data_IF_337186140649
#
_entry.id   IF_337186140649
#
_cell.length_a   1.000
_cell.length_b   1.000
_cell.length_c   1.000
_cell.angle_alpha   90.00
_cell.angle_beta   90.00
_cell.angle_gamma   90.00
#
_symmetry.space_group_name_H-M   'P 1'
#
loop_
_entity.id
_entity.type
_entity.pdbx_description
1 polymer ?
#
# COMPACT_ATOMS: atom_id res chain seq x y z
N UNK A 1 -78.07 -17.34 11.07
CA UNK A 1 -77.61 -17.65 9.80
C UNK A 1 -76.25 -16.76 10.07
N UNK A 2 -75.19 -16.92 10.03
CA UNK A 2 -74.04 -15.97 10.32
C UNK A 2 -74.33 -14.61 9.12
N UNK A 3 -73.58 -13.72 9.39
CA UNK A 3 -73.04 -12.49 8.42
C UNK A 3 -71.70 -12.69 7.55
N UNK A 4 -71.40 -13.99 7.83
CA UNK A 4 -69.79 -14.42 7.32
C UNK A 4 -70.60 -14.97 5.85
N UNK A 5 -71.58 -15.78 5.94
CA UNK A 5 -72.60 -15.99 4.43
C UNK A 5 -72.72 -15.59 3.68
N UNK A 6 -72.85 -14.04 3.26
CA UNK A 6 -73.09 -12.97 2.37
C UNK A 6 -71.86 -12.53 1.68
N UNK A 7 -70.79 -12.69 2.30
CA UNK A 7 -69.48 -12.30 1.60
C UNK A 7 -68.25 -13.03 0.89
N UNK A 8 -68.94 -14.48 0.74
CA UNK A 8 -68.17 -15.60 -0.16
C UNK A 8 -68.86 -15.62 -1.31
N UNK A 9 -69.63 -15.45 -1.81
CA UNK A 9 -70.42 -15.29 -2.53
C UNK A 9 -70.60 -14.26 -3.79
N UNK A 10 -70.07 -13.29 -4.02
CA UNK A 10 -70.11 -12.08 -4.63
C UNK A 10 -68.83 -11.88 -5.33
N UNK A 11 -68.25 -12.26 -6.18
CA UNK A 11 -67.12 -11.59 -7.85
C UNK A 11 -66.11 -12.49 -8.10
N UNK A 12 -65.68 -13.72 -8.62
CA UNK A 12 -65.55 -14.64 -9.20
C UNK A 12 -66.21 -13.77 -10.27
N UNK A 13 -65.60 -12.58 -10.51
CA UNK A 13 -64.96 -11.63 -11.51
C UNK A 13 -64.11 -12.78 -12.54
N UNK A 14 -64.60 -13.62 -13.23
CA UNK A 14 -63.42 -14.44 -14.45
C UNK A 14 -62.80 -13.48 -15.22
N UNK A 15 -61.23 -13.09 -14.63
CA UNK A 15 -60.87 -12.24 -14.99
C UNK A 15 -60.28 -12.78 -16.38
N UNK A 16 -60.34 -12.25 -18.07
CA UNK A 16 -60.03 -12.19 -19.27
C UNK A 16 -58.57 -12.52 -18.69
N UNK A 17 -58.21 -13.91 -19.22
CA UNK A 17 -56.85 -13.24 -20.11
C UNK A 17 -56.64 -12.84 -21.33
N UNK A 18 -56.77 -11.37 -21.02
CA UNK A 18 -56.01 -10.48 -21.71
C UNK A 18 -54.28 -10.87 -22.03
N UNK A 19 -54.46 -11.66 -23.21
CA UNK A 19 -53.10 -12.32 -23.82
C UNK A 19 -52.34 -10.78 -23.49
N UNK A 20 -51.84 -9.94 -22.79
CA UNK A 20 -51.34 -8.65 -23.03
C UNK A 20 -50.11 -9.42 -24.25
N UNK A 21 -50.27 -9.09 -25.22
CA UNK A 21 -49.40 -9.00 -26.70
C UNK A 21 -48.47 -8.23 -25.69
N UNK A 22 -47.46 -8.66 -25.32
CA UNK A 22 -46.00 -7.54 -25.02
C UNK A 22 -45.76 -7.26 -26.08
N UNK A 23 -45.45 -5.93 -26.10
CA UNK A 23 -45.18 -5.12 -27.54
C UNK A 23 -43.70 -5.97 -27.41
N UNK A 24 -43.46 -6.17 -28.90
CA UNK A 24 -42.02 -6.80 -28.66
C UNK A 24 -41.08 -5.76 -28.36
N UNK A 25 -40.18 -6.13 -27.55
CA UNK A 25 -39.43 -5.40 -26.33
C UNK A 25 -38.25 -5.10 -27.61
N UNK A 26 -38.64 -3.74 -28.44
CA UNK A 26 -37.71 -3.54 -29.29
C UNK A 26 -36.70 -3.24 -28.73
N UNK A 27 -35.57 -3.50 -28.85
CA UNK A 27 -34.00 -2.88 -27.85
C UNK A 27 -34.11 -1.39 -27.32
N UNK A 28 -34.47 -1.00 -28.17
CA UNK A 28 -34.53 0.71 -28.27
C UNK A 28 -35.61 1.53 -27.54
N UNK A 29 -36.79 0.86 -26.75
CA UNK A 29 -37.57 0.75 -25.94
C UNK A 29 -37.19 0.09 -24.47
N UNK A 30 -36.07 0.19 -23.83
CA UNK A 30 -35.72 -0.08 -22.74
C UNK A 30 -36.10 0.53 -21.89
N UNK A 31 -37.18 0.36 -20.35
CA UNK A 31 -37.46 1.07 -19.25
C UNK A 31 -36.29 1.85 -18.82
N UNK A 32 -34.83 1.03 -18.64
CA UNK A 32 -33.68 0.82 -17.89
C UNK A 32 -33.40 2.57 -18.50
N UNK A 33 -32.72 2.50 -20.16
CA UNK A 33 -32.40 3.20 -20.64
C UNK A 33 -33.12 4.23 -20.75
N UNK A 34 -34.37 5.02 -21.02
CA UNK A 34 -35.61 6.14 -20.47
C UNK A 34 -34.83 6.16 -19.41
N UNK A 35 -35.04 6.12 -18.07
CA UNK A 35 -34.66 6.29 -16.60
C UNK A 35 -33.63 7.38 -16.97
N UNK A 36 -31.99 6.95 -17.51
CA UNK A 36 -30.97 7.32 -17.54
C UNK A 36 -30.90 8.18 -18.41
N UNK A 37 -31.72 8.49 -19.64
CA UNK A 37 -32.01 9.07 -20.89
C UNK A 37 -32.98 10.83 -19.86
N UNK A 38 -33.68 10.10 -18.79
CA UNK A 38 -34.36 11.27 -18.07
C UNK A 38 -33.86 12.30 -17.40
N UNK A 39 -32.85 11.23 -16.56
CA UNK A 39 -31.80 11.83 -15.23
C UNK A 39 -30.65 12.56 -16.34
N UNK A 40 -30.31 12.47 -17.04
CA UNK A 40 -29.25 12.90 -18.13
C UNK A 40 -29.82 14.10 -18.37
N UNK A 41 -30.94 14.89 -18.28
CA UNK A 41 -31.62 15.71 -18.88
C UNK A 41 -31.14 17.18 -17.93
N UNK A 42 -30.40 17.94 -18.24
CA UNK A 42 -30.55 19.25 -17.99
C UNK A 42 -30.70 20.99 -18.39
N UNK A 43 -31.20 21.81 -17.53
CA UNK A 43 -31.95 22.47 -18.46
C UNK A 43 -30.90 23.64 -19.15
N UNK A 44 -31.39 24.12 -20.36
CA UNK A 44 -30.30 23.96 -21.60
C UNK A 44 -29.87 25.03 -21.21
N UNK A 45 -29.78 25.86 -20.47
CA UNK A 45 -28.67 27.15 -20.04
C UNK A 45 -28.55 26.84 -18.91
N UNK A 46 -27.73 25.12 -18.05
CA UNK A 46 -26.97 25.16 -17.50
C UNK A 46 -25.56 25.12 -18.11
N UNK A 47 -24.28 25.60 -17.69
CA UNK A 47 -23.30 25.33 -18.32
C UNK A 47 -22.41 23.94 -18.27
N UNK A 48 -22.81 23.04 -17.97
CA UNK A 48 -22.29 21.95 -17.67
C UNK A 48 -23.58 20.62 -18.51
N UNK A 49 -22.93 20.36 -19.47
CA UNK A 49 -24.09 19.43 -20.49
C UNK A 49 -23.63 17.81 -19.65
N UNK A 50 -22.43 17.38 -19.51
CA UNK A 50 -22.16 16.24 -19.11
C UNK A 50 -21.26 16.20 -18.44
N UNK A 51 -20.60 15.60 -17.02
CA UNK A 51 -19.67 15.00 -16.10
C UNK A 51 -18.47 14.03 -17.27
N UNK A 52 -18.79 13.96 -18.53
CA UNK A 52 -17.81 13.04 -18.90
C UNK A 52 -17.72 11.46 -18.10
N UNK A 53 -18.56 11.19 -17.25
CA UNK A 53 -18.32 9.89 -16.70
C UNK A 53 -19.35 9.06 -16.48
N UNK A 54 -19.64 8.14 -16.91
CA UNK A 54 -20.83 6.64 -16.69
C UNK A 54 -21.08 6.39 -15.44
N UNK A 55 -22.96 7.07 -15.66
CA UNK A 55 -23.10 6.45 -14.54
C UNK A 55 -23.43 7.93 -13.63
N UNK A 56 -22.69 8.92 -13.66
CA UNK A 56 -22.75 9.94 -12.55
C UNK A 56 -23.07 10.96 -13.12
N UNK A 57 -24.60 11.35 -13.14
CA UNK A 57 -25.57 12.70 -13.88
C UNK A 57 -24.77 13.83 -12.92
N UNK A 58 -25.01 15.06 -14.30
CA UNK A 58 -24.88 16.35 -13.81
C UNK A 58 -25.74 16.97 -12.90
N UNK A 59 -25.67 17.75 -12.11
CA UNK A 59 -26.48 18.27 -10.26
C UNK A 59 -26.55 19.78 -11.17
N UNK A 60 -27.87 19.87 -11.24
CA UNK A 60 -27.84 21.67 -11.56
C UNK A 60 -27.87 22.24 -10.35
N UNK A 61 -28.02 21.83 -8.97
CA UNK A 61 -28.39 22.42 -7.61
C UNK A 61 -27.43 21.63 -6.69
N UNK A 62 -26.20 21.90 -7.00
CA UNK A 62 -24.91 21.12 -6.46
C UNK A 62 -24.92 21.78 -4.45
N UNK A 63 -24.66 23.20 -4.20
CA UNK A 63 -25.09 23.66 -2.98
C UNK A 63 -26.14 23.30 -2.37
N UNK A 64 -27.11 23.10 -2.47
CA UNK A 64 -28.14 22.89 -2.12
C UNK A 64 -28.03 20.89 -1.90
N UNK A 65 -27.72 20.55 -2.66
CA UNK A 65 -27.48 18.88 -2.54
C UNK A 65 -26.58 18.49 -1.43
N UNK A 66 -25.30 19.82 -1.42
CA UNK A 66 -24.50 19.34 -0.65
C UNK A 66 -24.81 19.70 1.03
N UNK A 67 -25.05 21.01 1.12
CA UNK A 67 -25.65 21.18 2.28
C UNK A 67 -26.82 20.70 3.32
N UNK A 68 -27.86 20.09 2.11
CA UNK A 68 -28.36 19.20 2.76
C UNK A 68 -27.93 17.79 3.57
N UNK A 69 -26.79 17.22 2.32
CA UNK A 69 -26.17 16.03 2.96
C UNK A 69 -25.35 16.05 3.89
N UNK A 70 -24.52 17.12 4.08
CA UNK A 70 -23.49 17.31 5.53
C UNK A 70 -24.71 17.78 6.25
N UNK A 71 -26.00 18.32 6.30
CA UNK A 71 -26.54 18.79 7.06
C UNK A 71 -26.83 17.25 7.92
N UNK A 72 -27.10 16.70 7.82
CA UNK A 72 -27.87 15.56 7.71
C UNK A 72 -26.66 14.43 8.12
N UNK A 73 -25.53 14.32 8.00
CA UNK A 73 -24.06 13.98 8.32
C UNK A 73 -23.76 14.82 10.00
N UNK A 74 -23.99 15.32 9.99
CA UNK A 74 -24.00 16.26 11.27
C UNK A 74 -24.61 15.70 12.15
N UNK A 75 -25.92 15.56 11.44
CA UNK A 75 -27.06 15.43 12.63
C UNK A 75 -26.61 13.38 13.15
N UNK A 76 -26.24 13.03 12.20
CA UNK A 76 -26.30 11.50 12.52
C UNK A 76 -25.06 11.56 13.12
N UNK A 77 -24.17 12.31 13.40
CA UNK A 77 -22.91 12.27 14.23
C UNK A 77 -23.13 12.36 15.70
N UNK A 78 -24.24 13.19 16.12
CA UNK A 78 -24.22 13.63 17.26
C UNK A 78 -24.90 12.53 18.15
N UNK A 79 -25.16 11.45 17.47
CA UNK A 79 -25.98 9.89 18.47
C UNK A 79 -24.50 9.13 18.54
N UNK A 80 -23.19 9.79 17.94
CA UNK A 80 -22.12 9.06 18.48
C UNK A 80 -21.22 9.99 19.35
N UNK A 81 -20.53 9.47 20.38
CA UNK A 81 -20.15 9.95 21.66
C UNK A 81 -18.96 11.15 21.31
N UNK A 82 -18.80 12.21 21.63
CA UNK A 82 -18.07 13.39 21.64
C UNK A 82 -16.39 13.00 21.72
N UNK A 83 -16.12 11.83 22.40
CA UNK A 83 -14.49 11.53 22.86
C UNK A 83 -14.31 10.44 21.53
N UNK A 84 -14.85 10.02 20.47
CA UNK A 84 -14.71 8.89 19.47
C UNK A 84 -13.94 9.93 18.53
N UNK A 85 -12.42 9.65 17.93
CA UNK A 85 -11.82 10.08 17.35
C UNK A 85 -12.46 10.39 15.91
N UNK A 86 -12.94 9.16 15.56
CA UNK A 86 -13.86 9.32 14.19
C UNK A 86 -14.82 10.66 14.33
N UNK A 87 -15.96 10.94 15.42
CA UNK A 87 -16.88 11.97 15.25
C UNK A 87 -15.74 13.72 15.11
N UNK A 88 -14.32 13.64 16.06
CA UNK A 88 -13.96 14.57 15.83
C UNK A 88 -13.42 15.07 14.56
N UNK A 89 -12.83 13.72 13.71
CA UNK A 89 -12.04 13.58 12.79
C UNK A 89 -13.37 14.55 11.82
N UNK A 90 -14.08 13.47 11.25
CA UNK A 90 -15.53 13.92 10.27
C UNK A 90 -16.17 15.17 10.50
N UNK A 91 -16.59 15.83 12.02
CA UNK A 91 -17.27 17.30 11.67
C UNK A 91 -16.39 17.96 11.34
N UNK A 92 -14.62 18.07 11.72
CA UNK A 92 -13.88 18.67 11.16
C UNK A 92 -13.87 19.30 9.68
N UNK A 93 -13.68 18.12 8.71
CA UNK A 93 -14.05 17.76 7.47
C UNK A 93 -14.71 18.36 7.14
N UNK A 94 -16.41 17.92 7.37
CA UNK A 94 -17.52 18.56 7.48
C UNK A 94 -18.03 20.09 7.26
N UNK A 95 -17.32 20.21 8.38
CA UNK A 95 -17.66 21.86 8.60
C UNK A 95 -16.60 22.89 7.85
N UNK A 96 -15.62 22.19 7.84
CA UNK A 96 -14.31 23.18 6.72
C UNK A 96 -15.06 22.63 5.67
N UNK A 97 -15.76 22.02 4.53
CA UNK A 97 -15.87 21.34 3.07
C UNK A 97 -17.72 22.36 3.04
N UNK A 98 -18.34 22.50 4.70
CA UNK A 98 -19.33 23.26 4.22
C UNK A 98 -19.55 24.60 4.39
N UNK A 99 -18.53 25.30 4.97
CA UNK A 99 -17.91 26.83 5.45
C UNK A 99 -17.63 26.69 3.52
N UNK A 100 -17.17 26.51 3.34
CA UNK A 100 -15.88 26.53 1.52
C UNK A 100 -17.75 26.32 0.68
N UNK A 101 -18.61 25.42 0.82
CA UNK A 101 -19.92 25.49 -0.05
C UNK A 101 -20.99 26.96 -0.01
N UNK A 102 -20.61 27.51 1.38
CA UNK A 102 -21.52 28.66 1.71
C UNK A 102 -20.95 29.82 1.16
N UNK A 103 -19.45 29.87 1.04
CA UNK A 103 -18.67 30.86 0.87
C UNK A 103 -18.51 31.36 -0.52
N UNK A 104 -18.60 30.46 -1.39
CA UNK A 104 -18.37 30.09 -2.84
C UNK A 104 -19.85 29.68 -3.27
N UNK A 105 -20.41 31.35 -4.06
CA UNK A 105 -21.67 30.55 -5.26
C UNK A 105 -21.22 29.90 -6.61
N UNK A 106 -20.05 29.90 -7.09
CA UNK A 106 -19.31 29.52 -8.34
C UNK A 106 -19.00 28.15 -8.15
N UNK A 107 -19.57 27.04 -8.95
CA UNK A 107 -19.50 26.06 -8.90
C UNK A 107 -17.86 25.56 -9.57
N UNK A 108 -17.16 26.20 -10.20
CA UNK A 108 -15.77 25.63 -10.67
C UNK A 108 -14.93 26.58 -9.70
N UNK A 109 -14.95 27.52 -9.27
CA UNK A 109 -14.24 27.92 -7.81
C UNK A 109 -14.35 27.10 -7.11
N UNK A 110 -15.73 26.73 -6.78
CA UNK A 110 -15.78 25.45 -5.43
C UNK A 110 -15.12 24.69 -6.01
N UNK A 111 -15.02 23.60 -7.28
CA UNK A 111 -14.37 22.16 -6.98
C UNK A 111 -12.53 22.52 -7.38
N UNK A 112 -12.18 23.42 -7.45
CA UNK A 112 -10.87 23.82 -7.60
C UNK A 112 -10.13 24.23 -6.06
N UNK A 113 -11.22 24.49 -4.90
CA UNK A 113 -10.72 25.13 -2.93
C UNK A 113 -11.14 23.92 -3.18
N UNK A 114 -12.27 22.63 -3.11
CA UNK A 114 -12.32 21.47 -2.53
C UNK A 114 -11.02 20.70 -3.05
N UNK A 115 -10.67 20.66 -4.44
CA UNK A 115 -9.45 19.66 -5.07
C UNK A 115 -9.99 18.54 -5.04
N UNK A 116 -10.92 17.72 -5.23
CA UNK A 116 -11.46 16.68 -4.91
C UNK A 116 -11.92 16.06 -6.02
N UNK A 117 -11.97 16.81 -7.61
CA UNK A 117 -12.74 16.08 -8.54
C UNK A 117 -13.89 17.03 -9.11
N UNK A 118 -14.98 16.33 -9.75
CA UNK A 118 -15.67 17.38 -10.01
C UNK A 118 -16.87 17.06 -8.86
N UNK A 119 -17.80 18.27 -9.06
CA UNK A 119 -18.39 18.33 -7.57
C UNK A 119 -19.78 17.25 -7.20
N UNK A 120 -20.12 16.76 -8.36
CA UNK A 120 -21.16 15.44 -8.25
C UNK A 120 -20.18 14.21 -7.34
N UNK A 121 -19.13 14.45 -8.14
CA UNK A 121 -18.29 12.97 -7.07
C UNK A 121 -17.99 13.44 -5.67
N UNK A 122 -17.94 15.07 -5.54
CA UNK A 122 -18.18 15.28 -3.96
C UNK A 122 -19.50 14.58 -3.33
N UNK A 123 -20.77 15.23 -3.99
CA UNK A 123 -21.66 14.51 -3.49
C UNK A 123 -22.06 13.36 -3.39
N UNK A 124 -21.51 12.59 -4.42
CA UNK A 124 -21.20 11.11 -3.88
C UNK A 124 -20.72 10.97 -3.01
N UNK A 125 -19.86 11.01 -2.52
CA UNK A 125 -18.31 11.05 -1.37
C UNK A 125 -19.37 11.07 -0.31
N UNK A 126 -20.06 12.46 0.04
CA UNK A 126 -20.87 12.94 1.03
C UNK A 126 -22.04 12.01 1.29
N UNK A 127 -22.88 11.55 0.32
CA UNK A 127 -23.78 10.33 0.79
C UNK A 127 -23.08 8.69 0.84
N UNK A 128 -21.73 8.69 0.73
CA UNK A 128 -21.22 7.27 1.36
C UNK A 128 -20.80 7.89 2.82
N UNK A 129 -20.22 8.75 3.11
CA UNK A 129 -20.29 8.75 4.29
C UNK A 129 -20.90 8.89 5.16
N UNK A 130 -22.44 9.60 4.90
CA UNK A 130 -23.70 9.37 5.98
C UNK A 130 -23.97 7.55 5.45
N UNK A 131 -23.77 7.25 4.40
CA UNK A 131 -24.11 5.82 4.80
C UNK A 131 -23.16 4.99 5.84
N UNK A 132 -21.88 5.60 5.87
CA UNK A 132 -20.51 5.00 6.99
C UNK A 132 -20.92 5.69 8.35
N UNK A 133 -21.34 6.67 8.42
CA UNK A 133 -21.70 6.71 9.76
C UNK A 133 -22.88 5.95 10.74
N UNK A 134 -23.78 5.93 9.61
CA UNK A 134 -24.80 5.06 10.06
C UNK A 134 -24.16 3.41 10.10
N UNK A 135 -23.77 3.09 9.35
CA UNK A 135 -23.31 1.81 9.88
C UNK A 135 -22.31 2.12 11.17
N UNK A 136 -21.39 2.78 11.19
CA UNK A 136 -20.64 2.83 12.39
C UNK A 136 -21.35 3.46 14.16
N UNK A 137 -22.80 3.72 13.76
CA UNK A 137 -23.82 3.85 14.93
C UNK A 137 -24.23 2.76 14.93
N UNK A 138 -24.37 1.46 13.76
CA UNK A 138 -25.05 -0.08 14.28
C UNK A 138 -23.66 -0.66 14.79
N UNK A 139 -22.48 -0.82 14.55
CA UNK A 139 -21.02 -1.95 14.94
C UNK A 139 -20.56 -1.08 16.31
N UNK A 140 -20.77 0.67 16.59
CA UNK A 140 -20.45 0.62 18.06
C UNK A 140 -18.59 0.85 17.59
N UNK A 141 -18.30 1.23 16.50
CA UNK A 141 -16.50 0.76 16.42
C UNK A 141 -15.78 1.67 16.67
N UNK A 142 -16.05 2.77 17.72
CA UNK A 142 -15.42 2.98 18.64
C UNK A 142 -15.40 2.98 20.24
N UNK A 143 -15.66 1.80 20.33
CA UNK A 143 -15.74 0.69 21.59
C UNK A 143 -13.95 0.26 21.68
N UNK A 144 -13.56 0.27 22.73
CA UNK A 144 -12.22 -1.05 22.49
C UNK A 144 -12.59 -2.01 22.02
N UNK A 145 -11.21 -2.84 21.78
CA UNK A 145 -11.20 -3.87 20.99
C UNK A 145 -11.85 -4.91 21.82
N UNK A 146 -12.41 -6.00 21.16
CA UNK A 146 -13.25 -7.07 21.87
C UNK A 146 -12.38 -7.91 22.29
N UNK A 147 -11.19 -8.39 21.52
CA UNK A 147 -10.45 -9.34 21.87
C UNK A 147 -8.88 -8.81 21.43
N UNK A 148 -8.18 -8.97 22.13
CA UNK A 148 -6.39 -8.43 21.81
C UNK A 148 -5.79 -9.47 20.88
N UNK A 149 -5.47 -9.50 20.07
CA UNK A 149 -4.82 -10.36 19.02
C UNK A 149 -3.66 -11.28 19.80
N UNK A 150 -3.88 -12.33 19.63
CA UNK A 150 -2.76 -13.59 20.23
C UNK A 150 -1.92 -13.34 20.03
N UNK A 151 -0.69 -13.58 20.64
CA UNK A 151 0.81 -13.25 21.22
C UNK A 151 1.06 -13.69 19.24
N UNK A 152 1.75 -13.07 18.98
CA UNK A 152 2.75 -13.53 17.49
C UNK A 152 1.39 -13.72 16.06
N UNK A 153 0.68 -13.76 16.53
CA UNK A 153 -0.76 -13.93 15.32
C UNK A 153 0.47 -12.85 13.92
N UNK A 154 0.02 -11.84 14.39
CA UNK A 154 1.10 -10.59 13.78
C UNK A 154 1.85 -11.08 13.10
N UNK A 155 2.95 -11.19 13.99
CA UNK A 155 4.12 -11.88 13.42
C UNK A 155 4.04 -12.87 12.49
N UNK A 156 3.11 -14.10 12.43
CA UNK A 156 3.46 -15.28 12.32
C UNK A 156 2.28 -14.63 10.53
N UNK A 157 1.61 -13.51 10.73
CA UNK A 157 1.19 -13.34 9.48
C UNK A 157 2.25 -12.57 8.61
N UNK A 158 2.60 -11.87 9.38
CA UNK A 158 4.19 -11.02 8.42
C UNK A 158 4.91 -12.27 7.87
N UNK A 159 5.58 -12.76 8.56
CA UNK A 159 6.90 -14.14 8.39
C UNK A 159 5.98 -15.05 7.29
N UNK A 160 4.28 -15.61 7.48
CA UNK A 160 3.99 -15.95 6.32
C UNK A 160 3.86 -15.43 4.84
N UNK A 161 3.90 -14.20 4.65
CA UNK A 161 4.09 -13.34 3.52
C UNK A 161 5.18 -12.84 2.95
N UNK A 162 5.88 -13.16 4.02
CA UNK A 162 7.49 -13.13 3.48
C UNK A 162 7.80 -14.23 3.07
N UNK A 163 7.26 -15.60 3.65
CA UNK A 163 7.74 -16.30 3.75
C UNK A 163 7.49 -16.90 2.00
N UNK A 164 5.92 -16.26 1.58
CA UNK A 164 6.08 -16.36 0.36
C UNK A 164 6.53 -16.25 -0.53
N UNK A 165 7.12 -14.81 -0.18
CA UNK A 165 8.45 -14.41 -1.26
C UNK A 165 9.74 -15.21 -0.86
N UNK A 166 10.51 -15.41 0.36
CA UNK A 166 10.86 -16.19 0.50
C UNK A 166 10.93 -17.77 -0.11
N UNK A 167 9.92 -18.63 -0.10
CA UNK A 167 9.83 -19.94 -0.67
C UNK A 167 9.21 -20.06 -2.48
N UNK A 168 9.14 -18.84 -3.40
CA UNK A 168 9.19 -18.67 -4.13
C UNK A 168 10.87 -18.74 -4.73
N UNK A 169 12.16 -18.56 -3.81
CA UNK A 169 13.31 -18.71 -4.09
C UNK A 169 14.00 -19.05 -2.99
N UNK A 170 13.67 -20.86 -2.68
CA UNK A 170 14.86 -21.46 -2.75
C UNK A 170 15.56 -21.54 -3.46
N UNK A 171 16.86 -20.12 -4.05
CA UNK A 171 17.85 -19.74 -4.92
C UNK A 171 18.18 -20.94 -4.52
N UNK A 172 18.48 -21.74 -5.66
CA UNK A 172 19.26 -23.24 -5.97
C UNK A 172 20.53 -22.55 -5.42
N UNK A 173 21.28 -23.62 -4.91
CA UNK A 173 23.08 -23.75 -4.21
C UNK A 173 23.58 -23.28 -5.69
N UNK A 174 23.02 -23.05 -6.89
CA UNK A 174 24.01 -22.51 -7.82
C UNK A 174 24.10 -20.88 -7.99
N UNK A 175 23.21 -20.20 -7.17
CA UNK A 175 23.40 -19.06 -7.33
C UNK A 175 23.91 -18.14 -6.45
N UNK A 176 23.87 -18.87 -5.27
CA UNK A 176 25.05 -18.41 -4.17
C UNK A 176 26.34 -18.60 -4.48
N UNK A 177 26.45 -19.49 -5.00
CA UNK A 177 27.96 -20.42 -5.52
C UNK A 177 28.35 -19.50 -6.93
N UNK A 178 27.60 -18.85 -7.67
CA UNK A 178 27.87 -18.23 -8.56
C UNK A 178 28.03 -16.78 -8.05
N UNK A 179 28.07 -16.40 -7.09
CA UNK A 179 28.07 -15.28 -6.39
C UNK A 179 29.15 -15.29 -6.13
N UNK A 180 29.37 -16.48 -4.72
CA UNK A 180 30.95 -16.32 -4.01
C UNK A 180 31.80 -16.94 -5.07
N UNK A 181 31.85 -17.84 -6.18
CA UNK A 181 32.75 -17.66 -7.29
C UNK A 181 33.12 -16.36 -7.81
N UNK A 182 31.77 -15.41 -8.42
CA UNK A 182 32.20 -14.24 -8.90
C UNK A 182 32.98 -13.13 -7.86
N UNK A 183 32.07 -13.49 -6.49
CA UNK A 183 33.71 -12.31 -5.71
C UNK A 183 35.02 -13.39 -5.38
N UNK A 184 34.89 -14.34 -5.68
CA UNK A 184 36.17 -15.21 -5.89
C UNK A 184 37.48 -14.80 -6.63
N UNK A 185 36.65 -14.64 -8.09
CA UNK A 185 37.21 -14.54 -9.40
C UNK A 185 37.37 -13.04 -9.14
N UNK A 186 36.35 -11.71 -8.41
CA UNK A 186 36.51 -10.89 -8.93
C UNK A 186 37.77 -10.42 -7.63
N UNK A 187 37.99 -10.98 -6.02
CA UNK A 187 38.50 -10.94 -5.95
C UNK A 187 40.34 -11.54 -6.07
N UNK A 188 40.29 -12.17 -6.88
CA UNK A 188 41.40 -13.25 -7.64
C UNK A 188 42.27 -12.45 -8.39
N UNK A 189 40.82 -11.31 -9.73
CA UNK A 189 41.66 -10.26 -10.78
C UNK A 189 41.75 -8.99 -9.94
N UNK A 190 41.54 -9.01 -8.74
CA UNK A 190 41.86 -7.47 -7.96
C UNK A 190 43.17 -7.71 -7.40
N UNK A 191 43.69 -8.59 -6.50
CA UNK A 191 45.12 -9.64 -6.27
C UNK A 191 45.40 -9.28 -7.21
N UNK A 192 45.58 -9.94 -8.58
CA UNK A 192 46.40 -9.97 -9.76
C UNK A 192 46.63 -9.04 -10.33
N UNK A 193 45.95 -7.48 -10.89
CA UNK A 193 45.86 -6.72 -10.58
C UNK A 193 46.26 -5.62 -10.06
N UNK A 194 46.35 -6.31 -8.88
CA UNK A 194 47.48 -4.79 -7.85
C UNK A 194 48.71 -4.08 -8.35
N UNK A 195 49.34 -5.53 -9.18
CA UNK A 195 50.71 -5.25 -9.44
C UNK A 195 50.56 -4.73 -11.06
N UNK A 196 50.01 -4.38 -11.14
CA UNK A 196 49.57 -4.51 -13.16
C UNK A 196 49.60 -2.49 -13.54
N UNK A 197 50.32 -1.69 -13.64
CA UNK A 197 49.95 -0.01 -13.97
C UNK A 197 48.73 -0.01 -15.21
N UNK A 198 48.16 -0.92 -15.82
CA UNK A 198 46.82 -0.79 -16.84
C UNK A 198 46.67 -2.25 -17.10
N UNK A 199 45.12 -2.33 -17.26
CA UNK A 199 44.42 -2.98 -17.42
C UNK A 199 43.84 -2.66 -18.51
N UNK A 200 43.61 -2.53 -20.33
CA UNK A 200 42.60 -1.97 -21.01
C UNK A 200 41.79 -3.43 -20.65
N UNK A 201 40.57 -2.88 -20.50
CA UNK A 201 38.95 -3.17 -20.67
C UNK A 201 38.17 -2.25 -21.35
N UNK A 202 38.37 -2.03 -22.84
CA UNK A 202 37.48 -1.38 -23.87
C UNK A 202 37.20 0.60 -23.28
N UNK A 203 36.32 0.29 -23.58
CA UNK A 203 35.82 1.73 -23.52
C UNK A 203 35.53 2.19 -22.08
N UNK A 204 35.93 2.19 -21.22
CA UNK A 204 36.58 2.60 -19.46
C UNK A 204 37.51 2.68 -19.44
N UNK A 205 38.07 3.82 -19.32
CA UNK A 205 39.35 4.22 -19.01
C UNK A 205 39.17 5.06 -17.65
N UNK A 206 39.41 4.31 -16.56
CA UNK A 206 39.20 4.82 -15.16
C UNK A 206 41.28 5.43 -15.02
N UNK A 207 41.06 6.63 -15.02
CA UNK A 207 42.14 7.27 -14.84
C UNK A 207 42.50 7.35 -12.90
N UNK A 208 43.85 6.52 -12.37
CA UNK A 208 43.20 6.70 -10.92
C UNK A 208 43.85 8.04 -10.69
N UNK A 209 43.60 8.73 -9.56
CA UNK A 209 43.83 9.90 -9.58
C UNK A 209 45.48 9.76 -8.40
N UNK A 210 46.68 11.05 -8.07
CA UNK A 210 48.02 10.60 -7.66
C UNK A 210 47.47 9.56 -6.00
N UNK A 211 48.23 9.02 -5.69
CA UNK A 211 49.38 8.23 -4.50
C UNK A 211 48.85 8.64 -3.22
N UNK A 212 49.07 7.38 -2.57
CA UNK A 212 49.46 7.34 -1.31
C UNK A 212 50.62 6.47 -0.91
N UNK A 213 51.46 6.38 -0.37
CA UNK A 213 52.47 5.23 -0.79
C UNK A 213 52.40 4.67 0.45
N UNK A 214 52.15 3.65 0.64
CA UNK A 214 52.21 2.40 1.34
C UNK A 214 52.28 1.40 0.25
N UNK A 215 53.54 0.93 0.15
CA UNK A 215 54.21 0.09 -0.46
C UNK A 215 54.84 -1.14 0.67
N UNK A 216 53.36 -1.67 1.14
CA UNK A 216 54.20 -3.15 1.83
C UNK A 216 52.84 -4.31 1.80
N UNK A 217 52.90 -5.25 1.45
CA UNK A 217 51.84 -6.67 0.89
C UNK A 217 51.91 -6.55 3.12
N UNK A 218 50.44 -6.47 3.88
CA UNK A 218 50.47 -7.27 5.22
C UNK A 218 51.06 -8.77 5.15
N UNK A 219 51.77 -8.97 5.79
CA UNK A 219 52.31 -10.14 5.70
C UNK A 219 51.63 -10.99 7.02
N UNK A 220 50.68 -10.20 8.07
CA UNK A 220 50.38 -11.13 9.34
C UNK A 220 48.82 -10.31 9.04
N UNK A 221 47.66 -11.76 9.57
CA UNK A 221 46.75 -11.30 10.00
C UNK A 221 46.27 -9.99 10.92
N UNK A 222 47.47 -9.70 11.79
CA UNK A 222 47.04 -8.52 12.80
C UNK A 222 47.38 -7.11 12.11
N UNK A 223 48.04 -7.22 10.67
CA UNK A 223 48.31 -5.81 10.34
C UNK A 223 46.75 -5.78 9.21
N UNK A 224 46.55 -6.47 8.95
CA UNK A 224 44.68 -6.64 8.57
C UNK A 224 43.54 -5.58 9.35
N UNK A 225 44.04 -6.11 10.52
CA UNK A 225 43.12 -5.65 11.32
C UNK A 225 43.02 -3.73 11.64
N UNK A 226 44.46 -3.83 11.71
CA UNK A 226 44.79 -2.30 11.58
C UNK A 226 44.53 -1.13 10.40
N UNK A 227 43.82 -2.00 9.12
CA UNK A 227 43.44 -1.00 8.33
C UNK A 227 42.06 -0.86 8.33
N UNK A 228 40.95 -1.67 8.99
CA UNK A 228 39.90 -1.76 9.14
C UNK A 228 39.54 -0.47 10.49
N UNK A 229 40.33 -0.16 11.63
CA UNK A 229 40.66 0.79 12.19
C UNK A 229 41.08 2.27 11.96
N UNK A 230 41.84 2.35 10.50
CA UNK A 230 42.11 3.88 9.75
C UNK A 230 40.80 5.19 9.81
N UNK A 231 41.60 6.24 10.40
CA UNK A 231 39.95 7.01 10.44
C UNK A 231 39.57 7.47 9.44
N UNK A 232 40.08 6.66 7.58
CA UNK A 232 39.31 7.06 6.59
C UNK A 232 37.97 6.69 6.82
N UNK A 233 37.89 5.12 6.88
CA UNK A 233 36.71 4.16 7.12
C UNK A 233 35.73 4.13 8.55
N UNK A 234 36.49 4.83 9.18
CA UNK A 234 35.14 5.19 10.32
C UNK A 234 34.73 6.14 10.34
N UNK A 235 34.54 7.56 9.60
CA UNK A 235 33.97 8.04 9.37
C UNK A 235 32.52 7.98 8.73
N UNK A 236 32.42 6.84 7.98
CA UNK A 236 31.23 6.47 7.28
C UNK A 236 30.38 5.58 8.32
N UNK A 237 30.61 5.04 9.60
CA UNK A 237 30.13 3.77 10.19
C UNK A 237 30.09 4.13 11.40
N UNK A 238 28.82 4.08 12.10
CA UNK A 238 28.76 4.01 13.73
C UNK A 238 29.59 2.85 14.59
N UNK A 239 30.13 3.30 15.50
CA UNK A 239 30.98 3.05 16.09
C UNK A 239 30.57 1.59 16.85
N UNK A 240 29.82 1.20 17.11
CA UNK A 240 28.53 0.15 17.18
C UNK A 240 29.06 -1.37 16.52
N UNK A 241 28.41 -0.59 15.31
CA UNK A 241 28.85 -1.30 14.33
C UNK A 241 29.84 -2.23 13.88
N UNK A 242 31.12 -1.32 13.60
CA UNK A 242 33.31 -1.25 13.34
C UNK A 242 33.11 -2.04 14.64
N UNK A 243 32.61 -2.63 16.12
CA UNK A 243 33.10 -3.12 17.06
C UNK A 243 32.52 -4.42 16.66
N UNK A 244 31.00 -4.25 16.21
CA UNK A 244 30.48 -5.80 15.86
C UNK A 244 31.35 -6.54 15.24
N UNK A 245 31.59 -5.95 13.90
CA UNK A 245 32.25 -6.72 13.13
C UNK A 245 33.63 -6.96 13.31
N UNK A 246 34.50 -6.01 14.11
CA UNK A 246 35.68 -6.43 14.99
C UNK A 246 35.68 -7.81 15.16
N UNK A 247 34.57 -7.65 16.30
CA UNK A 247 34.54 -9.11 16.94
C UNK A 247 34.10 -10.11 16.36
N UNK A 248 33.26 -10.29 15.69
CA UNK A 248 33.45 -11.10 14.16
C UNK A 248 34.37 -11.79 13.67
N UNK A 249 35.23 -10.97 13.47
CA UNK A 249 36.40 -11.19 12.74
C UNK A 249 37.26 -11.61 13.46
N UNK A 250 37.75 -11.51 15.32
CA UNK A 250 38.47 -12.06 15.96
C UNK A 250 37.78 -13.68 15.98
N UNK A 251 36.68 -13.82 16.28
CA UNK A 251 35.83 -15.32 16.58
C UNK A 251 36.12 -16.25 15.30
N UNK A 252 36.20 -15.80 13.85
CA UNK A 252 36.43 -16.26 12.50
C UNK A 252 37.68 -17.11 12.87
N UNK A 253 38.80 -15.74 13.30
CA UNK A 253 40.18 -16.01 13.36
C UNK A 253 40.30 -17.07 14.24
N UNK A 254 39.91 -17.08 15.54
CA UNK A 254 40.22 -18.10 16.52
C UNK A 254 39.94 -19.64 16.04
N UNK A 255 38.40 -19.19 15.40
CA UNK A 255 38.37 -20.91 14.52
C UNK A 255 39.15 -21.50 14.01
N UNK A 256 39.47 -20.46 12.90
CA UNK A 256 40.84 -21.19 11.79
C UNK A 256 41.74 -21.88 12.42
N UNK A 257 42.24 -21.23 13.86
CA UNK A 257 43.44 -21.73 14.60
C UNK A 257 42.84 -22.83 15.25
N UNK A 258 42.04 -23.26 15.51
CA UNK A 258 41.16 -24.09 16.21
C UNK A 258 40.95 -24.97 14.87
N UNK A 259 40.72 -25.14 14.11
CA UNK A 259 40.97 -26.02 12.61
C UNK A 259 42.41 -26.01 12.09
N UNK A 260 43.06 -25.38 11.88
CA UNK A 260 44.22 -25.71 11.90
C UNK A 260 45.18 -26.64 12.80
N UNK A 261 45.18 -26.39 14.46
CA UNK A 261 45.35 -27.38 15.12
C UNK A 261 44.64 -28.48 14.71
N UNK A 262 43.00 -28.87 14.75
CA UNK A 262 42.69 -30.13 14.14
C UNK A 262 43.41 -30.79 13.19
N UNK A 263 43.90 -30.16 11.93
CA UNK A 263 44.18 -30.28 11.17
C UNK A 263 45.90 -30.93 10.91
N UNK A 264 46.25 -30.37 12.03
CA UNK A 264 47.65 -30.50 12.60
C UNK A 264 47.87 -31.89 13.27
N UNK A 265 46.72 -32.24 14.51
CA UNK A 265 46.55 -33.33 14.98
C UNK A 265 45.68 -34.76 14.08
N UNK A 266 45.12 -34.19 13.15
CA UNK A 266 44.87 -35.18 12.00
C UNK A 266 45.73 -35.82 11.48
N UNK A 267 46.92 -34.74 11.07
CA UNK A 267 47.86 -35.22 9.81
C UNK A 267 49.03 -36.10 10.92
N UNK A 268 49.17 -35.81 12.44
CA UNK A 268 50.08 -36.55 13.53
C UNK A 268 48.81 -38.12 13.34
N UNK A 269 48.17 -38.25 13.48
CA UNK A 269 47.37 -39.30 13.64
C UNK A 269 47.27 -40.37 12.63
N UNK A 270 48.37 -40.00 11.33
CA UNK A 270 48.20 -40.67 9.97
C UNK A 270 46.64 -40.59 9.00
N UNK A 271 46.09 -39.96 9.35
CA UNK A 271 44.85 -39.39 8.51
C UNK A 271 45.37 -38.45 7.49
N UNK A 272 46.27 -39.22 6.40
CA UNK A 272 46.16 -38.49 5.41
C UNK A 272 45.03 -38.84 4.34
N UNK A 273 44.19 -37.37 3.67
CA UNK A 273 43.85 -37.28 2.64
C UNK A 273 44.26 -37.72 1.52
#
# INVERSE_FOLDING_TARGET
MSVLAVKLLRGAVAVPKTTTIIPACSMYKNPYLNRFKERSKVSPDFYKKSTGLTGLFVNEHPHRALTVVYGRILRALEQIPANAAYRQYTEQIVKRRLALVQEENDIEKLEQKIGMGQIEEVIEQAEYELKCVRSLIESKAWEPLVEKAPEGQLRKEWEGRNAAFLVGEAMAPSVTTFRLAACLIFLVFAFAAHDKRSIALGRLSLRPGKRSSYSARPRSLQEITKIVRLPTVVAQCSNAHMEAVAGSLENLVRLLDKYSVYLETCRDLGYSS
#
